data_IF_069834992734
#
_entry.id   IF_069834992734
#
_cell.length_a   1.000
_cell.length_b   1.000
_cell.length_c   1.000
_cell.angle_alpha   90.00
_cell.angle_beta   90.00
_cell.angle_gamma   90.00
#
_symmetry.space_group_name_H-M   'P 1'
#
loop_
_entity.id
_entity.type
_entity.pdbx_description
1 polymer ?
#
# COMPACT_ATOMS: atom_id res chain seq x y z
N UNK A 1 27.40 -7.36 -61.29
CA UNK A 1 25.87 -6.93 -61.23
C UNK A 1 24.72 -7.53 -60.41
N UNK A 2 24.34 -6.68 -58.92
CA UNK A 2 23.58 -7.00 -58.45
C UNK A 2 23.30 -7.81 -57.51
N UNK A 3 23.77 -7.21 -56.21
CA UNK A 3 23.25 -7.50 -54.93
C UNK A 3 23.29 -6.86 -53.68
N UNK A 4 23.76 -5.47 -54.07
CA UNK A 4 24.04 -3.63 -52.77
C UNK A 4 22.97 -3.46 -52.62
N UNK A 5 21.73 -3.79 -53.11
CA UNK A 5 20.73 -2.54 -53.14
C UNK A 5 19.24 -3.12 -52.40
N UNK A 6 19.46 -4.18 -51.40
CA UNK A 6 18.50 -4.58 -50.27
C UNK A 6 18.41 -4.23 -49.37
N UNK A 7 19.41 -3.66 -48.77
CA UNK A 7 19.84 -3.48 -47.33
C UNK A 7 19.31 -1.54 -46.80
N UNK A 8 18.74 -1.31 -48.07
CA UNK A 8 18.80 0.47 -48.00
C UNK A 8 17.01 0.58 -47.56
N UNK A 9 16.39 0.38 -48.03
CA UNK A 9 14.64 0.56 -47.71
C UNK A 9 13.49 0.19 -47.35
N UNK A 10 14.28 -0.04 -45.95
CA UNK A 10 13.09 0.08 -44.78
C UNK A 10 13.20 0.21 -43.51
N UNK A 11 14.38 1.55 -43.33
CA UNK A 11 14.27 2.22 -42.34
C UNK A 11 13.74 3.43 -42.38
N UNK A 12 12.35 3.57 -41.86
CA UNK A 12 11.69 4.70 -42.28
C UNK A 12 12.00 6.13 -40.66
N UNK A 13 12.49 6.99 -41.30
CA UNK A 13 13.03 7.46 -40.14
C UNK A 13 11.92 8.86 -40.07
N UNK A 14 10.80 8.10 -39.37
CA UNK A 14 9.91 9.68 -38.66
C UNK A 14 8.99 8.64 -37.50
N UNK A 15 8.80 9.55 -36.65
CA UNK A 15 7.89 9.96 -35.43
C UNK A 15 8.26 8.79 -34.15
N UNK A 16 9.45 8.82 -33.42
CA UNK A 16 9.47 8.16 -32.40
C UNK A 16 10.83 8.92 -31.73
N UNK A 17 10.77 10.08 -31.30
CA UNK A 17 12.20 11.23 -30.42
C UNK A 17 11.26 11.70 -29.43
N UNK A 18 10.26 12.24 -29.06
CA UNK A 18 9.65 13.19 -28.22
C UNK A 18 8.66 11.84 -26.91
N UNK A 19 8.61 10.74 -27.28
CA UNK A 19 7.84 9.65 -26.31
C UNK A 19 9.34 9.27 -25.31
N UNK A 20 10.32 9.10 -25.74
CA UNK A 20 11.23 8.37 -24.92
C UNK A 20 12.02 9.15 -24.23
N UNK A 21 12.35 10.71 -24.65
CA UNK A 21 12.11 11.88 -23.75
C UNK A 21 11.61 12.46 -22.39
N UNK A 22 10.18 12.19 -22.41
CA UNK A 22 9.30 12.16 -21.51
C UNK A 22 9.47 11.34 -20.73
N UNK A 23 9.63 9.51 -21.02
CA UNK A 23 9.59 8.93 -19.91
C UNK A 23 10.72 8.52 -19.04
N UNK A 24 11.93 9.45 -19.68
CA UNK A 24 12.90 9.19 -18.89
C UNK A 24 13.56 10.52 -18.08
N UNK A 25 12.78 11.64 -18.30
CA UNK A 25 12.47 12.58 -17.29
C UNK A 25 12.04 12.54 -16.32
N UNK A 26 10.71 11.41 -16.33
CA UNK A 26 9.29 11.21 -15.10
C UNK A 26 10.53 10.31 -14.21
N UNK A 27 10.73 9.35 -14.72
CA UNK A 27 11.73 8.27 -14.03
C UNK A 27 12.59 8.99 -13.47
N UNK A 28 13.74 10.08 -13.26
CA UNK A 28 14.22 10.58 -12.48
C UNK A 28 13.79 11.08 -11.74
N UNK A 29 12.14 12.20 -11.77
CA UNK A 29 11.74 12.21 -11.17
C UNK A 29 10.74 11.67 -9.99
N UNK A 30 10.00 10.46 -10.59
CA UNK A 30 9.79 9.44 -9.51
C UNK A 30 10.49 8.72 -8.59
N UNK A 31 12.01 8.53 -8.89
CA UNK A 31 13.06 8.27 -7.86
C UNK A 31 13.64 9.52 -7.09
N UNK A 32 13.90 10.39 -7.39
CA UNK A 32 14.62 11.77 -6.39
C UNK A 32 12.79 11.43 -5.81
N UNK A 33 11.94 11.63 -6.06
CA UNK A 33 10.62 11.75 -4.89
C UNK A 33 10.89 10.45 -3.85
N UNK A 34 11.02 9.41 -4.45
CA UNK A 34 10.92 8.00 -3.52
C UNK A 34 12.53 8.58 -2.84
N UNK A 35 13.04 9.06 -3.42
CA UNK A 35 14.51 9.03 -2.56
C UNK A 35 14.63 10.03 -1.43
N UNK A 36 13.58 11.35 -1.59
CA UNK A 36 13.34 11.88 -1.12
C UNK A 36 12.24 11.85 0.31
N UNK A 37 11.42 10.82 -0.09
CA UNK A 37 10.79 10.08 1.07
C UNK A 37 11.35 9.25 1.88
N UNK A 38 11.85 8.27 1.63
CA UNK A 38 12.83 7.23 1.78
C UNK A 38 13.99 8.15 3.08
N UNK A 39 14.57 9.51 2.42
CA UNK A 39 15.02 9.96 3.63
C UNK A 39 14.26 10.66 4.69
N UNK A 40 13.11 11.21 4.25
CA UNK A 40 12.24 11.85 5.16
C UNK A 40 12.14 10.94 6.62
N UNK A 41 11.81 9.47 5.89
CA UNK A 41 12.04 8.58 7.12
C UNK A 41 12.66 8.34 8.02
N UNK A 42 13.99 7.88 6.68
CA UNK A 42 15.58 7.40 7.84
C UNK A 42 15.46 8.63 8.74
N UNK A 43 15.30 10.23 8.50
CA UNK A 43 15.71 11.21 9.50
C UNK A 43 15.27 11.25 10.62
N UNK A 44 13.82 10.40 10.87
CA UNK A 44 13.50 10.54 12.01
C UNK A 44 13.83 9.44 13.02
N UNK A 45 14.55 8.47 12.25
CA UNK A 45 15.23 7.27 13.34
C UNK A 45 16.32 7.66 14.15
N UNK A 46 17.09 8.65 13.23
CA UNK A 46 18.22 9.10 14.39
C UNK A 46 17.97 10.80 15.36
N UNK A 47 16.80 10.45 15.63
CA UNK A 47 15.95 11.78 16.52
C UNK A 47 15.01 10.92 17.79
N UNK A 48 15.27 9.75 17.62
CA UNK A 48 14.10 9.13 18.58
C UNK A 48 14.69 9.16 20.07
N UNK A 49 14.70 9.86 20.78
CA UNK A 49 14.85 10.33 22.64
C UNK A 49 14.49 9.33 22.87
N UNK A 50 15.34 8.49 24.07
CA UNK A 50 14.46 7.89 24.95
C UNK A 50 13.12 8.10 25.54
N UNK A 51 12.10 7.39 25.04
CA UNK A 51 10.64 7.47 25.66
C UNK A 51 10.70 6.37 26.40
N UNK A 52 10.97 5.29 26.66
CA UNK A 52 11.07 4.36 27.72
C UNK A 52 10.48 4.85 28.81
N UNK A 53 10.98 5.71 29.68
CA UNK A 53 10.19 6.44 31.28
C UNK A 53 8.77 7.18 30.88
N UNK A 54 8.48 7.74 29.74
CA UNK A 54 7.15 7.81 29.76
C UNK A 54 6.34 7.03 29.43
N UNK A 55 6.39 6.10 28.82
CA UNK A 55 5.49 4.84 28.21
C UNK A 55 5.37 3.97 29.69
N UNK A 56 6.86 3.66 30.34
CA UNK A 56 6.45 2.91 31.91
C UNK A 56 5.52 3.80 32.76
N UNK A 57 5.62 5.28 32.55
CA UNK A 57 4.78 5.96 33.60
C UNK A 57 3.31 5.78 33.57
N UNK A 58 3.38 5.82 32.33
CA UNK A 58 1.69 5.56 31.67
C UNK A 58 1.32 3.84 31.59
N UNK A 59 2.06 3.19 30.87
CA UNK A 59 1.53 1.73 31.70
C UNK A 59 1.94 1.30 33.50
N UNK A 60 2.14 2.06 34.34
CA UNK A 60 2.19 1.85 35.35
C UNK A 60 1.48 2.76 36.26
N UNK A 61 0.55 3.49 35.91
CA UNK A 61 -0.55 4.10 36.18
C UNK A 61 -1.14 3.25 36.74
N UNK A 62 -1.88 3.46 38.07
CA UNK A 62 -2.79 2.59 38.83
C UNK A 62 -4.12 2.56 38.80
N UNK A 63 -4.57 2.82 37.39
CA UNK A 63 -5.96 3.12 36.85
C UNK A 63 -6.83 2.22 37.08
N UNK A 64 -6.25 0.87 37.07
CA UNK A 64 -7.32 -0.48 37.60
C UNK A 64 -7.75 -0.95 35.89
N UNK A 65 -7.54 -0.17 35.01
CA UNK A 65 -8.03 -0.54 33.54
C UNK A 65 -6.65 -1.86 33.48
N UNK A 66 -7.21 -2.67 32.33
CA UNK A 66 -7.19 -4.12 31.95
C UNK A 66 -6.07 -3.35 30.56
N UNK A 67 -4.98 -4.25 30.89
CA UNK A 67 -3.46 -4.09 30.07
C UNK A 67 -3.95 -3.69 28.31
N UNK A 68 -4.68 -4.08 27.85
CA UNK A 68 -5.25 -4.15 26.26
C UNK A 68 -6.11 -2.75 26.03
N UNK A 69 -6.29 -2.07 27.10
CA UNK A 69 -6.95 -0.56 26.69
C UNK A 69 -6.22 -0.01 27.26
N UNK A 70 -5.12 -0.36 28.24
CA UNK A 70 -4.38 1.27 28.99
C UNK A 70 -3.22 2.31 28.00
N UNK A 71 -3.43 1.73 26.39
CA UNK A 71 -2.85 2.71 25.80
C UNK A 71 -3.78 3.89 25.29
N UNK A 72 -5.14 3.48 25.87
CA UNK A 72 -5.60 4.61 25.74
C UNK A 72 -6.95 4.67 24.63
N UNK A 73 -7.33 5.87 24.45
CA UNK A 73 -8.86 6.08 22.67
C UNK A 73 -8.22 5.35 21.76
N UNK A 74 -6.54 5.18 21.68
CA UNK A 74 -6.40 4.42 19.85
C UNK A 74 -6.89 3.06 20.51
N UNK A 75 -6.38 2.20 21.25
CA UNK A 75 -6.95 0.82 21.62
C UNK A 75 -8.26 0.85 21.19
N UNK A 76 -8.67 1.22 21.81
CA UNK A 76 -10.34 1.26 21.83
C UNK A 76 -11.02 1.44 20.93
N UNK A 77 -10.64 2.95 19.83
CA UNK A 77 -10.73 3.01 18.58
C UNK A 77 -10.60 1.49 17.31
N UNK A 78 -9.39 1.17 17.41
CA UNK A 78 -8.80 -0.14 17.21
C UNK A 78 -9.63 -1.24 17.31
N UNK A 79 -9.55 -1.51 18.34
CA UNK A 79 -10.72 -2.30 18.56
C UNK A 79 -12.01 -2.50 18.09
N UNK A 80 -12.81 -1.20 18.07
CA UNK A 80 -13.89 -1.32 17.69
C UNK A 80 -14.46 -1.16 16.08
N UNK A 81 -13.23 -1.05 15.27
CA UNK A 81 -12.88 -0.98 13.85
C UNK A 81 -12.79 -2.56 13.73
N UNK A 82 -11.76 -3.19 14.19
CA UNK A 82 -11.89 -4.38 14.27
C UNK A 82 -12.77 -5.69 14.01
N UNK A 83 -13.57 -5.12 15.55
CA UNK A 83 -14.88 -5.84 15.65
C UNK A 83 -16.42 -5.58 14.59
N UNK A 84 -15.97 -4.41 14.33
CA UNK A 84 -17.07 -4.00 13.05
C UNK A 84 -16.58 -4.67 11.70
N UNK A 85 -14.95 -4.91 11.54
CA UNK A 85 -14.54 -4.96 10.05
C UNK A 85 -15.03 -6.69 10.18
N UNK A 86 -14.73 -7.55 11.21
CA UNK A 86 -15.20 -9.32 11.39
C UNK A 86 -15.85 -9.29 11.20
N UNK A 87 -17.01 -8.49 12.08
CA UNK A 87 -18.48 -8.72 12.04
C UNK A 87 -18.88 -8.90 10.89
N UNK A 88 -18.81 -7.82 9.82
CA UNK A 88 -19.22 -7.69 8.69
C UNK A 88 -18.81 -8.39 7.35
N UNK A 89 -17.27 -9.05 8.17
CA UNK A 89 -16.49 -9.84 7.07
C UNK A 89 -17.31 -11.37 7.10
N UNK A 90 -17.85 -11.72 8.18
CA UNK A 90 -18.26 -13.03 8.75
C UNK A 90 -19.79 -12.80 7.93
N UNK A 91 -20.71 -12.16 8.47
CA UNK A 91 -21.93 -11.89 7.67
C UNK A 91 -22.02 -11.84 6.27
N UNK A 92 -20.90 -10.93 5.33
CA UNK A 92 -20.28 -11.59 4.20
C UNK A 92 -20.51 -12.45 3.29
N UNK A 93 -19.33 -13.16 4.26
CA UNK A 93 -19.24 -14.79 3.70
C UNK A 93 -20.40 -15.69 4.22
N UNK A 94 -21.22 -15.72 5.06
CA UNK A 94 -22.15 -16.27 5.22
C UNK A 94 -23.17 -16.20 4.35
N UNK A 95 -23.57 -14.87 3.89
CA UNK A 95 -24.50 -13.96 2.92
C UNK A 95 -24.39 -15.23 1.89
N UNK A 96 -22.87 -15.01 0.79
CA UNK A 96 -22.36 -15.65 0.17
C UNK A 96 -22.45 -17.22 -0.03
N UNK A 97 -21.93 -17.86 0.86
CA UNK A 97 -22.33 -18.79 1.24
C UNK A 97 -23.88 -19.72 1.25
N UNK A 98 -24.63 -18.66 1.46
CA UNK A 98 -26.09 -19.47 1.71
C UNK A 98 -26.31 -18.74 0.39
N UNK A 99 -25.88 -18.11 -0.52
CA UNK A 99 -26.30 -17.76 -2.09
C UNK A 99 -26.08 -19.03 -2.73
N UNK A 100 -24.93 -19.31 -2.48
CA UNK A 100 -24.01 -20.79 -3.26
C UNK A 100 -24.43 -21.71 -2.87
N UNK A 101 -25.30 -22.41 -1.80
CA UNK A 101 -25.84 -23.34 -1.64
C UNK A 101 -27.42 -23.40 -1.94
N UNK A 102 -27.92 -22.42 -2.14
CA UNK A 102 -29.27 -22.91 -3.10
C UNK A 102 -28.93 -23.07 -4.43
N UNK A 103 -29.96 -24.10 -4.72
CA UNK A 103 -30.16 -24.79 -6.26
C UNK A 103 -29.97 -23.35 -7.18
N UNK A 104 -29.03 -22.99 -8.40
CA UNK A 104 -29.72 -22.16 -9.16
C UNK A 104 -29.73 -23.57 -10.74
N UNK A 105 -31.31 -22.92 -10.64
CA UNK A 105 -31.81 -23.20 -11.82
C UNK A 105 -30.84 -22.80 -13.37
N UNK A 106 -29.91 -24.01 -13.73
CA UNK A 106 -29.72 -23.94 -15.13
C UNK A 106 -30.69 -23.36 -16.24
N UNK A 107 -30.69 -21.77 -16.87
CA UNK A 107 -31.31 -21.60 -17.84
C UNK A 107 -30.57 -22.39 -19.49
N UNK A 108 -31.58 -23.19 -19.28
CA UNK A 108 -30.95 -24.05 -21.25
C UNK A 108 -32.04 -23.15 -21.68
#
# INVERSE_FOLDING_TARGET
MKASAWICLYRNPGTSSRTFRREQLDMRHLLSLQRVATRAFNTTARQMKNRVPEKQKLFQEDNGLPVHIKGGSTDMLLYRVTMTLTIVGTGFSCYWLLVASMPRNKAN
#
